data_IF_283126237818
#
_entry.id   IF_283126237818
#
_cell.length_a   1.000
_cell.length_b   1.000
_cell.length_c   1.000
_cell.angle_alpha   90.00
_cell.angle_beta   90.00
_cell.angle_gamma   90.00
#
_symmetry.space_group_name_H-M   'P 1'
#
loop_
_entity.id
_entity.type
_entity.pdbx_description
1 polymer ?
#
# COMPACT_ATOMS: atom_id res chain seq x y z
N UNK A 1 -4.92 54.13 21.99
CA UNK A 1 -5.02 53.42 20.53
C UNK A 1 -4.00 53.47 19.58
N UNK A 2 -2.75 52.38 19.93
CA UNK A 2 -1.88 52.62 19.01
C UNK A 2 -1.26 51.38 18.00
N UNK A 3 -2.03 50.67 17.38
CA UNK A 3 -1.82 49.57 17.24
C UNK A 3 -0.52 49.46 16.44
N UNK A 4 0.41 48.26 17.43
CA UNK A 4 1.22 47.70 17.03
C UNK A 4 1.09 46.96 16.04
N UNK A 5 1.66 47.60 14.51
CA UNK A 5 2.01 46.79 13.17
C UNK A 5 3.30 45.60 13.65
N UNK A 6 2.76 44.66 13.72
CA UNK A 6 3.90 43.47 14.08
C UNK A 6 4.77 43.56 12.32
N UNK A 7 5.87 44.14 12.32
CA UNK A 7 6.36 44.10 11.26
C UNK A 7 6.85 42.46 10.80
N UNK A 8 5.96 41.50 10.12
CA UNK A 8 7.06 40.35 9.57
C UNK A 8 7.28 40.66 7.90
N UNK A 9 8.55 40.05 7.83
CA UNK A 9 9.38 39.98 6.55
C UNK A 9 8.57 39.43 5.89
N UNK A 10 8.31 40.07 4.65
CA UNK A 10 8.19 38.94 3.19
C UNK A 10 8.85 37.71 3.15
N UNK A 11 8.07 36.47 3.49
CA UNK A 11 8.79 35.09 3.53
C UNK A 11 9.24 34.69 4.76
N UNK A 12 8.84 35.44 6.05
CA UNK A 12 8.26 34.73 7.38
C UNK A 12 8.00 33.40 7.22
N UNK A 13 8.69 32.39 7.87
CA UNK A 13 8.53 30.67 7.68
C UNK A 13 7.10 30.50 8.26
N UNK A 14 7.09 31.66 9.59
CA UNK A 14 5.70 31.49 10.33
C UNK A 14 4.26 31.41 9.85
N UNK A 15 4.26 31.45 8.44
CA UNK A 15 2.62 31.60 7.69
C UNK A 15 2.36 30.51 6.88
N UNK A 16 3.16 29.26 6.38
CA UNK A 16 3.04 28.12 6.12
C UNK A 16 3.49 27.05 6.52
N UNK A 17 2.63 27.54 7.55
CA UNK A 17 2.72 25.93 8.51
C UNK A 17 1.48 24.95 7.87
N UNK A 18 1.55 24.81 6.64
CA UNK A 18 1.28 23.49 5.94
C UNK A 18 1.70 22.15 6.38
N UNK A 19 1.11 21.86 7.67
CA UNK A 19 1.48 20.29 7.68
C UNK A 19 1.20 19.44 6.35
N UNK A 20 2.18 19.52 5.36
CA UNK A 20 2.04 18.96 4.25
C UNK A 20 2.91 17.21 4.41
N UNK A 21 3.51 17.30 5.81
CA UNK A 21 4.00 15.97 5.91
C UNK A 21 3.55 15.10 6.41
N UNK A 22 1.93 15.13 6.92
CA UNK A 22 1.18 13.85 7.97
C UNK A 22 0.62 13.29 6.66
N UNK A 23 -0.09 13.88 5.46
CA UNK A 23 -0.76 13.46 4.27
C UNK A 23 -0.06 12.44 3.17
N UNK A 24 1.40 12.56 3.02
CA UNK A 24 2.09 12.06 2.28
C UNK A 24 2.18 10.49 2.79
N UNK A 25 2.70 9.97 4.00
CA UNK A 25 2.72 8.88 4.21
C UNK A 25 1.45 8.17 4.49
N UNK A 26 0.18 8.31 4.45
CA UNK A 26 -0.82 7.98 4.29
C UNK A 26 -1.33 7.35 3.10
N UNK A 27 -1.17 8.44 2.24
CA UNK A 27 -1.50 8.27 0.77
C UNK A 27 -0.48 7.77 -0.01
N UNK A 28 0.81 7.13 0.33
CA UNK A 28 1.60 6.37 -0.18
C UNK A 28 1.36 5.21 0.85
N UNK A 29 0.90 4.64 1.70
CA UNK A 29 0.51 3.58 2.30
C UNK A 29 -0.70 3.02 1.43
N UNK A 30 -1.70 3.78 1.12
CA UNK A 30 -2.64 3.65 0.85
C UNK A 30 -2.82 2.97 -0.79
N UNK A 31 -1.71 3.47 -1.14
CA UNK A 31 -0.92 2.81 -2.58
C UNK A 31 -0.57 1.69 -2.58
N UNK A 32 0.37 1.41 -1.43
CA UNK A 32 1.30 0.41 -1.61
C UNK A 32 0.26 -0.87 -0.99
N UNK A 33 -0.49 -0.74 -0.33
CA UNK A 33 -1.49 -1.81 0.47
C UNK A 33 -2.91 -1.80 -0.52
N UNK A 34 -2.74 -1.04 -1.82
CA UNK A 34 -4.01 -1.53 -2.55
C UNK A 34 -3.53 -1.73 -3.58
N UNK A 35 -1.86 -1.57 -4.04
CA UNK A 35 -0.96 -2.33 -5.10
C UNK A 35 -0.31 -3.57 -4.68
N UNK A 36 -0.22 -3.60 -3.53
CA UNK A 36 0.15 -4.95 -3.00
C UNK A 36 -1.27 -6.12 -3.27
N UNK A 37 -2.32 -5.61 -2.98
CA UNK A 37 -3.49 -6.16 -2.83
C UNK A 37 -3.97 -6.85 -4.43
N UNK A 38 -4.00 -5.92 -5.14
CA UNK A 38 -4.42 -5.90 -6.87
C UNK A 38 -2.96 -6.78 -7.42
N UNK A 39 -1.99 -7.03 -6.65
CA UNK A 39 -1.19 -7.89 -7.53
C UNK A 39 -1.71 -9.14 -7.07
N UNK A 40 -1.48 -9.37 -5.71
CA UNK A 40 -2.30 -10.70 -5.04
C UNK A 40 -3.34 -10.98 -5.61
N UNK A 41 -4.40 -10.60 -5.81
CA UNK A 41 -5.80 -11.06 -6.32
C UNK A 41 -5.69 -11.77 -7.91
N UNK A 42 -4.83 -10.58 -8.73
CA UNK A 42 -4.34 -11.02 -10.35
C UNK A 42 -3.40 -12.52 -10.19
N UNK A 43 -2.22 -12.60 -9.59
CA UNK A 43 -1.58 -13.79 -9.32
C UNK A 43 -2.45 -15.06 -8.91
N UNK A 44 -3.46 -14.76 -8.05
CA UNK A 44 -4.23 -15.85 -8.10
C UNK A 44 -5.57 -16.08 -9.12
N UNK A 45 -6.11 -15.17 -9.46
CA UNK A 45 -6.61 -15.45 -10.69
C UNK A 45 -5.91 -16.14 -12.01
N UNK A 46 -4.93 -15.43 -11.79
CA UNK A 46 -4.13 -16.35 -12.74
C UNK A 46 -3.94 -17.85 -12.89
N UNK A 47 -3.34 -18.17 -11.52
CA UNK A 47 -2.90 -19.45 -11.12
C UNK A 47 -4.16 -19.92 -11.07
N UNK A 48 -5.46 -19.68 -10.92
CA UNK A 48 -6.85 -20.66 -11.18
C UNK A 48 -6.77 -21.05 -12.54
N UNK A 49 -7.06 -19.84 -13.18
CA UNK A 49 -7.36 -19.68 -14.40
C UNK A 49 -6.04 -20.48 -15.61
N UNK A 50 -4.98 -20.99 -15.11
CA UNK A 50 -3.59 -21.53 -15.81
C UNK A 50 -3.45 -22.89 -14.72
N UNK A 51 -3.87 -23.33 -13.95
CA UNK A 51 -3.34 -23.90 -12.96
C UNK A 51 -4.42 -25.28 -13.00
N UNK A 52 -5.92 -24.54 -12.86
CA UNK A 52 -7.15 -26.14 -12.69
C UNK A 52 -7.29 -26.50 -14.28
N UNK A 53 -7.57 -26.03 -15.32
CA UNK A 53 -8.15 -26.22 -16.44
C UNK A 53 -9.48 -25.38 -16.38
N UNK A 54 -10.28 -24.95 -15.42
CA UNK A 54 -11.28 -23.99 -15.52
C UNK A 54 -11.17 -23.21 -15.85
N UNK A 55 -11.86 -23.14 -17.23
CA UNK A 55 -12.27 -21.83 -18.08
C UNK A 55 -14.02 -21.42 -17.48
N UNK A 56 -13.45 -21.29 -15.66
CA UNK A 56 -15.00 -20.55 -15.49
C UNK A 56 -14.87 -19.12 -16.17
N UNK A 57 -16.36 -18.85 -16.14
CA UNK A 57 -16.31 -17.46 -16.37
C UNK A 57 -15.48 -16.34 -15.09
N UNK A 58 -14.84 -14.94 -16.11
CA UNK A 58 -14.11 -14.77 -15.06
C UNK A 58 -14.73 -13.79 -13.98
N UNK A 59 -15.42 -13.85 -13.69
CA UNK A 59 -16.97 -13.51 -12.60
C UNK A 59 -16.82 -14.63 -11.26
N UNK A 60 -16.98 -15.75 -11.52
CA UNK A 60 -16.74 -16.92 -11.11
C UNK A 60 -15.59 -17.32 -10.68
N UNK A 61 -14.39 -17.32 -10.95
CA UNK A 61 -13.26 -17.07 -10.82
C UNK A 61 -13.27 -16.20 -9.70
N UNK A 62 -13.07 -14.81 -9.90
CA UNK A 62 -12.54 -13.40 -9.22
C UNK A 62 -13.63 -13.94 -7.81
N UNK A 63 -14.97 -14.48 -7.78
CA UNK A 63 -15.70 -14.49 -6.59
C UNK A 63 -15.17 -15.75 -5.92
N UNK A 64 -14.88 -16.79 -6.37
CA UNK A 64 -13.69 -17.50 -6.16
C UNK A 64 -12.43 -17.27 -5.03
N UNK A 65 -12.00 -16.17 -5.71
CA UNK A 65 -10.71 -15.26 -5.20
C UNK A 65 -10.84 -14.35 -4.27
N UNK A 66 -12.23 -14.03 -4.16
CA UNK A 66 -12.61 -12.75 -3.30
C UNK A 66 -12.84 -13.73 -2.00
N UNK A 67 -13.62 -14.66 -2.36
CA UNK A 67 -14.03 -15.48 -0.73
C UNK A 67 -12.94 -16.20 -0.01
N UNK A 68 -11.79 -16.53 -0.89
CA UNK A 68 -10.28 -17.15 -0.21
C UNK A 68 -9.52 -15.84 0.47
N UNK A 69 -9.89 -14.61 -0.42
CA UNK A 69 -8.90 -13.42 0.22
C UNK A 69 -9.38 -13.08 1.30
N UNK A 70 -10.96 -13.35 1.72
CA UNK A 70 -11.16 -12.94 3.13
C UNK A 70 -10.84 -14.64 4.19
N UNK A 71 -11.10 -15.40 3.73
CA UNK A 71 -10.35 -16.83 4.58
C UNK A 71 -9.00 -16.41 4.91
N UNK A 72 -7.50 -16.01 4.11
CA UNK A 72 -6.81 -15.32 4.29
C UNK A 72 -6.62 -13.87 4.48
N UNK A 73 -7.50 -13.70 5.76
CA UNK A 73 -7.37 -12.04 5.95
C UNK A 73 -6.23 -12.00 6.77
N UNK A 74 -5.97 -12.90 8.02
CA UNK A 74 -4.67 -12.77 8.66
C UNK A 74 -3.08 -12.68 7.95
N UNK A 75 -3.83 -13.27 6.76
CA UNK A 75 -1.98 -13.15 6.02
C UNK A 75 -1.96 -11.52 5.01
N UNK A 76 -3.32 -11.18 4.49
CA UNK A 76 -3.58 -9.85 4.04
C UNK A 76 -3.14 -8.38 4.94
N UNK A 77 -3.51 -9.03 6.50
CA UNK A 77 -3.07 -8.21 7.65
C UNK A 77 -1.52 -7.73 7.60
N UNK A 78 -0.64 -9.22 7.86
CA UNK A 78 0.59 -9.27 7.85
C UNK A 78 1.16 -8.72 6.52
N UNK A 79 0.64 -8.71 5.64
CA UNK A 79 1.25 -8.56 4.11
C UNK A 79 1.29 -6.51 4.10
N UNK A 80 -0.14 -6.27 4.90
CA UNK A 80 -0.71 -4.93 4.63
C UNK A 80 0.70 -4.35 6.24
N UNK A 81 1.19 -4.82 6.90
CA UNK A 81 2.10 -4.83 7.76
C UNK A 81 3.53 -3.84 7.01
N UNK A 82 3.94 -5.10 6.12
CA UNK A 82 4.88 -4.89 5.43
C UNK A 82 5.36 -4.05 4.31
N UNK A 83 4.21 -3.95 3.93
CA UNK A 83 3.59 -2.79 2.89
C UNK A 83 4.35 -1.79 3.57
N UNK A 84 3.70 -1.29 5.11
CA UNK A 84 3.96 0.09 6.02
C UNK A 84 5.20 0.18 6.26
N UNK A 85 6.30 -0.78 6.65
CA UNK A 85 7.94 -1.13 6.42
C UNK A 85 9.00 -1.44 5.08
N UNK A 86 8.00 -1.30 4.06
CA UNK A 86 8.53 -0.60 2.38
C UNK A 86 8.58 0.33 2.72
N UNK A 87 7.45 1.36 2.69
CA UNK A 87 6.86 2.58 2.44
C UNK A 87 8.16 3.79 3.34
N UNK A 88 8.29 3.03 4.63
CA UNK A 88 9.20 3.66 5.74
C UNK A 88 10.54 3.75 5.10
N UNK A 89 10.73 2.33 4.62
CA UNK A 89 12.39 2.14 4.75
C UNK A 89 12.38 3.12 3.13
N UNK A 90 11.77 3.25 2.15
CA UNK A 90 12.03 3.44 1.12
C UNK A 90 12.06 4.99 1.08
N UNK A 91 11.65 5.72 1.90
CA UNK A 91 11.50 7.00 2.58
C UNK A 91 12.86 7.55 3.41
N UNK A 92 13.34 6.78 4.24
CA UNK A 92 14.68 7.05 4.72
C UNK A 92 15.60 6.54 3.69
N UNK A 93 15.83 6.38 2.63
CA UNK A 93 16.51 5.79 1.60
C UNK A 93 16.13 6.88 0.35
N UNK A 94 15.51 7.64 0.78
CA UNK A 94 15.16 8.74 -0.13
C UNK A 94 14.77 8.52 -1.85
N UNK A 95 14.12 7.35 -1.85
CA UNK A 95 13.33 7.05 -3.31
C UNK A 95 11.95 8.02 -3.78
N UNK A 96 12.30 8.47 -4.77
CA UNK A 96 11.29 9.16 -5.68
C UNK A 96 9.69 8.46 -5.39
N UNK A 97 9.71 7.16 -5.72
CA UNK A 97 8.26 6.68 -5.01
C UNK A 97 8.52 5.36 -4.17
N UNK A 98 7.97 6.04 -2.81
CA UNK A 98 8.03 4.58 -1.62
C UNK A 98 6.78 3.81 -1.76
N UNK A 99 5.78 4.16 -2.59
CA UNK A 99 4.49 3.22 -2.15
C UNK A 99 5.07 2.05 -3.27
N UNK A 100 5.71 2.20 -4.16
CA UNK A 100 6.04 0.75 -5.22
C UNK A 100 7.08 0.18 -4.28
N UNK A 101 8.04 0.66 -3.35
CA UNK A 101 8.76 -0.54 -2.50
C UNK A 101 7.72 -1.22 -1.61
N UNK A 102 6.88 -0.39 -1.08
CA UNK A 102 5.67 -0.82 -0.01
C UNK A 102 4.51 -2.08 -0.90
N UNK A 103 4.51 -1.98 -1.79
CA UNK A 103 4.00 -3.04 -2.84
C UNK A 103 4.63 -3.94 -2.85
N UNK A 104 5.57 -3.68 -3.35
CA UNK A 104 6.87 -4.88 -3.88
C UNK A 104 7.25 -5.73 -2.68
N UNK A 105 7.17 -4.91 -1.64
CA UNK A 105 7.75 -6.04 -0.11
C UNK A 105 6.25 -6.82 0.40
N UNK A 106 4.93 -5.72 0.37
CA UNK A 106 3.71 -6.48 0.41
C UNK A 106 3.59 -7.85 -0.44
N UNK A 107 3.57 -7.86 -1.37
CA UNK A 107 3.61 -9.11 -2.39
C UNK A 107 4.43 -9.89 -2.45
N UNK A 108 5.81 -9.77 -2.04
CA UNK A 108 6.55 -10.40 -1.98
C UNK A 108 6.41 -11.60 -0.53
N UNK A 109 5.97 -10.67 0.64
CA UNK A 109 5.73 -11.12 2.03
C UNK A 109 4.67 -12.00 1.91
N UNK A 110 3.59 -11.60 1.08
CA UNK A 110 2.63 -12.81 1.10
C UNK A 110 2.91 -14.41 0.05
N UNK A 111 3.86 -13.83 -0.49
CA UNK A 111 4.13 -14.91 -1.78
C UNK A 111 5.34 -15.86 -0.34
N UNK A 112 6.11 -15.07 0.04
CA UNK A 112 6.61 -16.00 1.24
C UNK A 112 5.82 -16.83 2.45
N UNK A 113 4.41 -15.83 2.98
CA UNK A 113 3.86 -16.13 3.79
C UNK A 113 2.82 -17.73 3.40
N UNK A 114 2.40 -17.36 1.71
CA UNK A 114 1.82 -18.58 1.50
C UNK A 114 2.52 -19.59 1.53
N UNK A 115 4.04 -19.67 0.71
CA UNK A 115 4.56 -20.91 0.72
C UNK A 115 5.13 -21.54 2.05
N UNK A 116 5.27 -20.93 3.37
CA UNK A 116 5.34 -21.94 4.24
C UNK A 116 4.06 -22.51 5.12
N UNK A 117 2.64 -21.47 4.75
CA UNK A 117 1.51 -22.23 5.29
C UNK A 117 0.74 -23.79 4.55
N UNK A 118 1.37 -23.44 2.75
CA UNK A 118 0.75 -24.81 1.84
C UNK A 118 2.59 -25.32 1.88
#
# INVERSE_FOLDING_TARGET
>A
MGRTKLFQEPRSPLIQGHSRSRRKFFQEWVFAVSGGVAAIVLLSVVERFFGNGEAATFGATLGLVLDQLVSDGLMLLAASGFATLGVWLARRMGWWRPWIAGAVVSFASFIIIRGIVN
#
